data_IF_949820728694
#
_entry.id   IF_949820728694
#
_cell.length_a   1.000
_cell.length_b   1.000
_cell.length_c   1.000
_cell.angle_alpha   90.00
_cell.angle_beta   90.00
_cell.angle_gamma   90.00
#
_symmetry.space_group_name_H-M   'P 1'
#
loop_
_entity.id
_entity.type
_entity.pdbx_description
1 polymer ?
#
# COMPACT_ATOMS: atom_id res chain seq x y z
N UNK A 1 4.85 13.68 -0.19
CA UNK A 1 4.79 13.19 0.81
C UNK A 1 5.58 13.46 1.82
N UNK A 2 6.92 13.43 1.31
CA UNK A 2 7.98 13.65 1.68
C UNK A 2 8.28 15.31 2.85
N UNK A 3 7.76 16.42 1.83
CA UNK A 3 7.19 17.65 2.37
C UNK A 3 6.68 17.79 3.30
N UNK A 4 5.63 16.96 3.65
CA UNK A 4 4.52 17.26 4.52
C UNK A 4 4.90 15.94 5.30
N UNK A 5 5.95 14.81 5.50
CA UNK A 5 6.25 14.22 6.80
C UNK A 5 7.34 15.32 7.62
N UNK A 6 8.53 15.83 6.48
CA UNK A 6 9.12 16.97 7.54
C UNK A 6 8.47 17.55 7.78
N UNK A 7 7.41 18.39 7.49
CA UNK A 7 6.25 19.35 8.04
C UNK A 7 5.83 19.22 9.44
N UNK A 8 5.65 17.96 9.39
CA UNK A 8 4.63 17.38 10.91
C UNK A 8 5.85 17.16 11.98
N UNK A 9 7.47 16.69 11.08
CA UNK A 9 8.21 16.52 12.06
C UNK A 9 8.68 17.57 12.80
N UNK A 10 8.86 18.64 11.84
CA UNK A 10 8.96 20.24 12.36
C UNK A 10 8.44 20.81 13.43
N UNK A 11 6.70 20.49 13.04
CA UNK A 11 5.39 21.16 13.97
C UNK A 11 5.44 20.05 15.69
N UNK A 12 6.06 18.57 15.41
CA UNK A 12 6.16 18.19 16.73
C UNK A 12 7.12 18.42 17.72
N UNK A 13 8.24 18.75 16.82
CA UNK A 13 9.58 19.45 17.36
C UNK A 13 9.40 20.51 18.40
N UNK A 14 8.79 21.38 17.60
CA UNK A 14 8.05 22.61 17.97
C UNK A 14 7.03 22.72 19.31
N UNK A 15 6.47 21.95 18.91
CA UNK A 15 5.47 21.35 19.84
C UNK A 15 5.58 21.07 21.46
N UNK A 16 6.81 19.78 21.67
CA UNK A 16 7.56 19.31 22.14
C UNK A 16 8.15 20.77 23.19
N UNK A 17 9.00 21.47 21.94
CA UNK A 17 9.88 22.57 22.65
C UNK A 17 8.81 23.18 23.67
N UNK A 18 7.78 24.36 23.61
CA UNK A 18 6.57 24.79 23.80
C UNK A 18 6.41 24.04 24.83
N UNK A 19 5.99 23.06 24.77
CA UNK A 19 5.54 21.98 25.90
C UNK A 19 6.61 21.82 27.41
N UNK A 20 8.10 22.08 26.72
CA UNK A 20 8.81 21.55 27.87
C UNK A 20 8.76 23.63 28.20
N UNK A 21 8.56 24.40 27.70
CA UNK A 21 8.82 25.66 28.44
C UNK A 21 7.35 26.04 29.64
N UNK A 22 6.52 25.16 29.52
CA UNK A 22 5.30 25.37 30.02
C UNK A 22 4.92 24.27 31.60
N UNK A 23 5.50 25.15 32.50
CA UNK A 23 4.60 24.54 34.15
C UNK A 23 3.86 25.61 34.26
N UNK A 24 2.40 25.05 34.07
CA UNK A 24 1.29 26.42 34.41
C UNK A 24 1.32 27.25 34.36
N UNK A 25 0.92 27.46 32.74
CA UNK A 25 0.46 29.13 32.42
C UNK A 25 -0.94 29.45 31.78
N UNK A 26 -1.47 30.32 32.70
CA UNK A 26 -3.00 31.06 32.13
C UNK A 26 -3.23 30.60 30.50
N UNK A 27 -4.22 30.20 30.66
CA UNK A 27 -5.14 30.01 29.09
C UNK A 27 -4.94 31.07 28.05
N UNK A 28 -4.13 32.09 28.23
CA UNK A 28 -4.80 33.56 27.72
C UNK A 28 -2.70 33.70 27.60
N UNK A 29 -1.79 32.88 27.82
CA UNK A 29 -0.17 33.13 27.10
C UNK A 29 -0.02 32.82 25.93
N UNK A 30 0.67 33.90 25.77
CA UNK A 30 1.22 33.35 23.68
C UNK A 30 1.37 32.18 23.69
N UNK A 31 2.13 31.48 24.77
CA UNK A 31 2.91 30.15 24.51
C UNK A 31 1.34 29.43 24.66
N UNK A 32 0.49 29.02 24.92
CA UNK A 32 -0.77 28.92 24.99
C UNK A 32 -1.18 28.73 23.66
N UNK A 33 -1.31 30.64 23.05
CA UNK A 33 -2.10 30.36 21.79
C UNK A 33 -1.63 29.84 20.45
N UNK A 34 0.52 29.82 20.84
CA UNK A 34 1.01 29.30 19.69
C UNK A 34 0.89 27.34 19.91
N UNK A 35 0.93 27.03 21.08
CA UNK A 35 0.46 25.43 20.98
C UNK A 35 -0.89 25.52 20.08
N UNK A 36 -1.81 25.85 20.72
CA UNK A 36 -3.08 25.71 19.79
C UNK A 36 -2.65 25.89 18.30
N UNK A 37 -2.50 26.79 17.87
CA UNK A 37 -2.28 27.19 16.57
C UNK A 37 -0.95 25.73 15.36
N UNK A 38 -0.14 25.52 16.27
CA UNK A 38 0.53 24.10 15.55
C UNK A 38 -0.20 22.86 15.96
N UNK A 39 -1.06 22.74 16.61
CA UNK A 39 -2.06 21.71 16.45
C UNK A 39 -3.00 21.88 16.00
N UNK A 40 -3.27 23.10 15.23
CA UNK A 40 -4.47 23.59 14.19
C UNK A 40 -3.55 22.89 13.26
N UNK A 41 -2.91 22.95 12.96
CA UNK A 41 -1.59 22.90 12.07
C UNK A 41 -1.50 21.28 11.24
N UNK A 42 -1.30 20.73 12.43
CA UNK A 42 -1.11 19.45 12.58
C UNK A 42 -2.66 18.63 12.27
N UNK A 43 -3.64 19.14 12.90
CA UNK A 43 -4.77 18.45 12.27
C UNK A 43 -5.38 18.94 11.09
N UNK A 44 -4.65 20.56 10.05
CA UNK A 44 -5.20 20.45 8.84
C UNK A 44 -4.66 19.73 8.18
N UNK A 45 -3.22 19.17 8.58
CA UNK A 45 -2.09 18.11 7.85
C UNK A 45 -3.05 16.82 7.59
N UNK A 46 -3.66 16.25 8.56
CA UNK A 46 -3.98 15.14 8.97
C UNK A 46 -5.51 15.27 8.25
N UNK A 47 -6.28 15.93 8.26
CA UNK A 47 -7.91 16.37 7.43
C UNK A 47 -7.07 16.32 6.08
N UNK A 48 -5.78 16.48 5.23
CA UNK A 48 -5.55 16.92 4.16
C UNK A 48 -5.06 15.33 3.55
N UNK A 49 -4.37 14.68 4.49
CA UNK A 49 -3.81 13.17 4.56
C UNK A 49 -5.02 12.21 4.64
N UNK A 50 -6.31 12.28 5.32
CA UNK A 50 -7.35 11.62 5.26
C UNK A 50 -8.20 12.19 3.68
N UNK A 51 -8.14 13.37 3.55
CA UNK A 51 -8.99 13.78 1.91
C UNK A 51 -7.85 12.98 0.80
N UNK A 52 -6.83 12.92 0.86
CA UNK A 52 -6.08 12.71 -0.09
C UNK A 52 -5.88 11.04 -0.03
N UNK A 53 -6.03 10.49 0.50
CA UNK A 53 -6.47 9.08 0.77
C UNK A 53 -7.81 8.23 0.94
N UNK A 54 -8.34 9.10 0.41
CA UNK A 54 -10.34 8.80 0.63
C UNK A 54 -10.44 7.73 1.69
N UNK A 55 -10.17 8.54 3.00
CA UNK A 55 -9.94 7.83 4.24
C UNK A 55 -11.02 8.97 5.36
N UNK A 56 -12.14 7.97 5.23
CA UNK A 56 -13.17 8.74 6.63
C UNK A 56 -12.67 8.37 8.01
N UNK A 57 -12.10 9.05 8.70
CA UNK A 57 -11.34 8.76 10.01
C UNK A 57 -12.88 8.96 10.80
N UNK A 58 -14.08 9.37 10.65
CA UNK A 58 -15.33 9.63 11.04
C UNK A 58 -16.21 8.17 11.09
N UNK A 59 -15.89 7.62 10.02
CA UNK A 59 -16.51 6.83 9.45
C UNK A 59 -16.41 5.69 10.72
N UNK A 60 -17.86 5.15 11.42
CA UNK A 60 -17.98 3.83 12.07
C UNK A 60 -17.24 2.73 11.49
N UNK A 61 -15.81 2.17 11.92
CA UNK A 61 -15.43 1.11 11.35
C UNK A 61 -16.12 -0.28 12.67
N UNK A 62 -16.38 -1.13 12.03
CA UNK A 62 -16.65 -2.39 12.75
C UNK A 62 -15.78 -3.75 12.39
N UNK A 63 -15.15 -4.31 13.31
CA UNK A 63 -14.50 -5.32 12.52
C UNK A 63 -15.34 -6.69 13.21
N UNK A 64 -16.04 -7.47 12.01
CA UNK A 64 -17.49 -8.65 12.18
C UNK A 64 -16.94 -9.62 13.29
N UNK A 65 -17.26 -8.95 14.62
CA UNK A 65 -17.43 -9.92 15.56
C UNK A 65 -16.27 -9.51 16.73
N UNK A 66 -15.69 -8.20 16.58
CA UNK A 66 -15.06 -8.11 17.21
C UNK A 66 -14.98 -6.28 18.36
N UNK A 67 -15.24 -6.33 19.71
CA UNK A 67 -15.39 -5.10 19.88
C UNK A 67 -13.69 -4.37 19.83
N UNK A 68 -13.94 -2.66 19.49
CA UNK A 68 -12.39 -2.38 19.67
C UNK A 68 -12.13 -0.82 20.72
N UNK A 69 -11.04 -1.26 21.07
CA UNK A 69 -10.36 -2.05 20.93
C UNK A 69 -10.31 -3.02 21.94
N UNK A 70 -9.64 -4.36 21.74
CA UNK A 70 -9.49 -5.41 21.91
C UNK A 70 -9.42 -5.24 23.42
N UNK A 71 -9.79 -6.01 24.37
CA UNK A 71 -9.98 -6.50 25.82
C UNK A 71 -8.75 -7.40 26.60
N UNK A 72 -8.86 -8.41 25.96
CA UNK A 72 -7.59 -9.24 26.26
C UNK A 72 -7.27 -10.39 25.55
N UNK A 73 -6.41 -11.02 25.75
CA UNK A 73 -5.48 -12.02 24.96
C UNK A 73 -6.19 -12.41 24.22
N UNK A 74 -7.26 -13.35 24.05
CA UNK A 74 -8.12 -14.32 23.85
C UNK A 74 -8.61 -13.70 22.63
N UNK A 75 -8.58 -12.07 23.17
CA UNK A 75 -9.43 -11.20 21.61
C UNK A 75 -8.13 -10.78 20.72
N UNK A 76 -7.11 -11.23 20.99
CA UNK A 76 -5.90 -11.19 19.91
C UNK A 76 -5.65 -12.46 18.90
N UNK A 77 -5.87 -13.34 20.17
CA UNK A 77 -5.48 -14.64 19.22
C UNK A 77 -7.11 -15.19 18.47
N UNK A 78 -7.41 -14.81 18.66
CA UNK A 78 -9.12 -14.70 18.08
C UNK A 78 -9.24 -14.17 16.84
N UNK A 79 -8.49 -12.67 16.77
CA UNK A 79 -8.74 -11.63 15.94
C UNK A 79 -7.41 -12.20 15.03
N UNK A 80 -6.00 -12.29 14.96
CA UNK A 80 -4.82 -13.26 14.60
C UNK A 80 -5.91 -14.89 13.91
N UNK A 81 -6.13 -15.36 14.43
CA UNK A 81 -6.85 -16.81 13.74
C UNK A 81 -7.67 -15.81 12.41
N UNK A 82 -8.50 -15.17 12.66
CA UNK A 82 -9.62 -14.54 11.87
C UNK A 82 -8.76 -14.21 10.56
N UNK A 83 -8.11 -13.17 10.86
CA UNK A 83 -7.25 -12.32 9.93
C UNK A 83 -6.39 -13.60 8.82
N UNK A 84 -5.99 -14.37 9.65
CA UNK A 84 -5.52 -15.51 8.82
C UNK A 84 -6.21 -16.39 7.79
N UNK A 85 -7.13 -16.41 8.19
CA UNK A 85 -8.52 -17.55 7.36
C UNK A 85 -9.09 -16.87 6.62
N UNK A 86 -9.36 -15.38 7.13
CA UNK A 86 -10.79 -14.51 6.30
C UNK A 86 -10.31 -13.46 5.55
N UNK A 87 -10.20 -13.14 4.86
CA UNK A 87 -9.43 -12.03 4.38
C UNK A 87 -10.91 -11.02 4.23
N UNK A 88 -12.31 -11.39 4.01
CA UNK A 88 -12.51 -10.12 4.75
C UNK A 88 -13.12 -9.74 5.55
N UNK A 89 -12.38 -10.24 6.78
CA UNK A 89 -11.95 -9.89 8.39
C UNK A 89 -10.35 -8.93 8.31
N UNK A 90 -9.77 -9.75 7.40
CA UNK A 90 -8.35 -9.18 6.95
C UNK A 90 -8.81 -7.72 6.66
N UNK A 91 -9.09 -7.36 5.50
CA UNK A 91 -9.82 -6.26 4.90
C UNK A 91 -10.36 -5.15 6.04
N UNK A 92 -11.40 -5.35 6.80
CA UNK A 92 -11.70 -4.67 7.63
C UNK A 92 -10.99 -4.25 8.53
N UNK A 93 -9.93 -5.00 9.32
CA UNK A 93 -8.84 -4.66 10.14
C UNK A 93 -7.83 -3.70 9.56
N UNK A 94 -7.40 -4.26 8.52
CA UNK A 94 -6.62 -3.14 7.65
C UNK A 94 -7.25 -1.71 7.83
N UNK A 95 -8.36 -2.14 7.02
CA UNK A 95 -9.54 -0.15 7.04
C UNK A 95 -9.30 0.41 7.87
N UNK A 96 -9.66 -0.38 9.41
CA UNK A 96 -9.79 0.06 10.73
C UNK A 96 -8.42 0.59 11.15
N UNK A 97 -7.28 0.12 10.85
CA UNK A 97 -6.35 0.37 11.09
C UNK A 97 -5.91 1.94 10.42
N UNK A 98 -6.05 1.62 8.81
CA UNK A 98 -5.96 3.18 8.23
C UNK A 98 -6.78 4.41 8.81
N UNK A 99 -8.18 4.39 9.53
CA UNK A 99 -9.06 5.55 9.65
C UNK A 99 -8.65 5.78 10.71
N UNK A 100 -8.11 5.08 11.93
CA UNK A 100 -7.52 4.95 13.31
C UNK A 100 -5.86 5.89 13.52
N UNK A 101 -4.98 5.79 12.25
CA UNK A 101 -3.94 6.23 12.69
C UNK A 101 -3.50 7.70 11.84
N UNK A 102 -3.80 8.78 12.03
CA UNK A 102 -3.63 10.26 11.62
C UNK A 102 -2.03 10.25 11.12
N UNK A 103 -1.64 11.06 9.98
CA UNK A 103 -0.66 11.20 10.05
C UNK A 103 0.78 12.18 10.98
N UNK A 104 -0.02 12.76 11.65
CA UNK A 104 0.68 13.71 12.46
C UNK A 104 0.73 13.13 13.94
N UNK A 105 0.55 11.11 14.40
CA UNK A 105 0.44 10.91 15.16
C UNK A 105 1.28 9.63 15.28
N UNK A 106 2.26 9.49 15.92
CA UNK A 106 3.13 8.30 15.82
C UNK A 106 2.11 6.99 16.22
N UNK A 107 2.65 5.97 15.77
CA UNK A 107 2.20 4.60 15.69
C UNK A 107 1.83 4.32 17.53
N UNK A 108 2.84 4.83 18.31
CA UNK A 108 2.71 4.36 19.52
C UNK A 108 1.16 4.69 20.45
N UNK A 109 1.27 6.09 20.03
CA UNK A 109 -0.01 7.06 20.63
C UNK A 109 -1.33 6.48 20.24
N UNK A 110 -1.49 5.74 18.96
CA UNK A 110 -2.72 5.03 18.48
C UNK A 110 -3.15 3.34 19.18
N UNK A 111 -2.19 3.01 19.70
CA UNK A 111 -2.40 1.58 20.65
C UNK A 111 -3.34 1.22 21.47
N UNK A 112 -3.44 2.53 22.23
CA UNK A 112 -4.86 2.20 22.97
C UNK A 112 -5.91 2.41 22.18
N UNK A 113 -6.07 2.26 20.80
CA UNK A 113 -7.68 2.73 19.93
C UNK A 113 -7.74 1.61 19.69
N UNK A 114 -6.41 0.51 19.62
CA UNK A 114 -6.76 -1.10 19.05
C UNK A 114 -6.66 -2.03 20.02
N UNK A 115 -6.11 -1.78 21.49
CA UNK A 115 -5.51 -2.75 22.54
C UNK A 115 -5.83 -1.87 23.87
N UNK A 116 -6.69 -2.64 24.79
CA UNK A 116 -6.42 -2.23 25.63
C UNK A 116 -5.02 -2.83 26.80
N UNK A 117 -4.71 -2.11 27.48
CA UNK A 117 -3.44 -2.85 28.49
C UNK A 117 -3.25 -4.16 28.81
N UNK A 118 -4.43 -4.73 29.52
CA UNK A 118 -5.35 -5.77 29.52
C UNK A 118 -4.70 -7.12 28.55
N UNK A 119 -5.25 -6.58 27.62
CA UNK A 119 -5.12 -7.22 25.69
C UNK A 119 -3.27 -7.99 25.81
N UNK A 120 -2.83 -6.22 26.23
CA UNK A 120 -1.26 -6.27 25.80
C UNK A 120 -0.48 -6.93 26.73
N UNK A 121 -0.90 -7.07 27.83
CA UNK A 121 0.13 -7.69 29.01
C UNK A 121 0.79 -8.36 28.81
N UNK A 122 0.75 -9.69 28.59
CA UNK A 122 1.47 -10.43 27.97
C UNK A 122 1.97 -10.52 26.53
N UNK A 123 1.91 -9.54 26.37
CA UNK A 123 2.74 -9.48 24.89
C UNK A 123 4.12 -8.36 25.02
N UNK A 124 5.30 -8.63 24.21
CA UNK A 124 6.24 -8.00 23.91
C UNK A 124 6.70 -7.81 22.05
N UNK A 125 7.34 -6.97 22.01
CA UNK A 125 7.63 -6.75 20.90
C UNK A 125 8.77 -8.05 20.01
N UNK A 126 9.85 -8.32 20.60
CA UNK A 126 10.29 -9.48 20.86
C UNK A 126 10.97 -10.42 21.82
N UNK A 127 10.03 -11.87 22.03
CA UNK A 127 10.15 -12.95 23.03
C UNK A 127 11.32 -12.73 23.91
N UNK A 128 11.91 -12.32 24.92
CA UNK A 128 12.86 -12.59 25.37
C UNK A 128 13.36 -13.46 26.57
N UNK A 129 13.79 -14.57 26.21
CA UNK A 129 13.87 -15.86 27.07
C UNK A 129 14.07 -15.77 28.39
N UNK A 130 14.76 -14.60 29.06
CA UNK A 130 15.03 -14.33 30.36
C UNK A 130 13.83 -13.43 31.47
N UNK A 131 12.98 -13.70 30.66
CA UNK A 131 12.14 -13.04 31.68
C UNK A 131 11.23 -14.04 32.48
N UNK A 132 11.27 -14.16 34.03
CA UNK A 132 10.23 -16.00 34.71
C UNK A 132 9.28 -15.44 34.05
N UNK A 133 8.34 -14.81 33.47
CA UNK A 133 7.55 -14.71 32.79
C UNK A 133 6.81 -14.98 31.22
N UNK A 134 7.13 -15.67 30.28
CA UNK A 134 7.63 -15.60 28.98
C UNK A 134 6.32 -14.72 28.39
N UNK A 135 6.79 -14.01 27.52
CA UNK A 135 5.86 -13.22 26.57
C UNK A 135 5.63 -13.56 25.38
N UNK A 136 4.30 -13.15 24.80
CA UNK A 136 4.23 -13.70 23.52
C UNK A 136 4.87 -12.96 22.79
N UNK A 137 5.47 -12.94 21.25
CA UNK A 137 6.28 -12.37 20.52
C UNK A 137 5.41 -11.63 19.54
N UNK A 138 5.08 -10.19 19.72
CA UNK A 138 4.23 -9.61 18.39
C UNK A 138 4.61 -9.73 17.19
N UNK A 139 5.88 -10.16 16.98
CA UNK A 139 6.56 -10.89 15.54
C UNK A 139 5.83 -11.53 14.97
N UNK A 140 5.30 -12.64 15.69
CA UNK A 140 4.46 -14.01 15.13
C UNK A 140 3.43 -13.68 14.84
N UNK A 141 2.95 -12.57 15.04
CA UNK A 141 1.26 -12.17 14.80
C UNK A 141 0.84 -11.16 13.71
N UNK A 142 0.22 -11.83 12.80
CA UNK A 142 0.17 -10.74 11.81
C UNK A 142 -0.64 -9.80 11.74
N UNK A 143 -1.42 -9.25 12.62
CA UNK A 143 -1.79 -8.12 12.98
C UNK A 143 -1.08 -7.08 13.61
N UNK A 144 -0.40 -7.81 14.06
CA UNK A 144 0.65 -6.49 15.00
C UNK A 144 1.85 -6.00 13.52
N UNK A 145 2.10 -6.63 12.97
CA UNK A 145 3.44 -7.00 11.74
C UNK A 145 2.47 -6.64 10.23
N UNK A 146 1.72 -7.88 9.64
CA UNK A 146 1.97 -7.59 7.91
C UNK A 146 0.99 -6.63 8.04
N UNK A 147 -0.73 -6.60 8.93
CA UNK A 147 -1.68 -5.91 8.61
C UNK A 147 -1.30 -4.67 9.13
N UNK A 148 -0.33 -4.25 10.07
CA UNK A 148 -0.14 -2.58 10.41
C UNK A 148 0.76 -2.06 9.52
N UNK A 149 2.08 -2.81 8.66
CA UNK A 149 2.42 -2.66 7.31
C UNK A 149 1.55 -2.27 6.61
N UNK A 150 0.97 -2.79 6.21
CA UNK A 150 -0.20 -3.27 4.77
C UNK A 150 -0.85 -1.82 5.26
N UNK A 151 -1.59 -1.44 6.79
CA UNK A 151 -2.55 -0.39 6.73
C UNK A 151 -1.57 0.68 6.62
N UNK A 152 -0.08 0.84 6.81
CA UNK A 152 0.09 2.30 7.30
C UNK A 152 1.72 2.57 6.71
N UNK A 153 2.16 1.46 5.53
CA UNK A 153 2.95 1.21 4.31
C UNK A 153 2.42 2.14 3.82
N UNK A 154 2.77 3.43 3.02
CA UNK A 154 2.31 4.34 2.08
C UNK A 154 2.04 3.48 0.68
N UNK A 155 1.97 2.45 1.02
CA UNK A 155 2.76 1.20 -1.33
C UNK A 155 1.94 0.47 -0.65
N UNK A 156 0.31 0.74 -0.96
CA UNK A 156 -0.73 -0.08 -1.29
C UNK A 156 -1.76 0.66 -2.51
N UNK A 157 -2.13 0.29 -3.48
CA UNK A 157 -2.88 0.70 -4.16
C UNK A 157 -4.59 -0.11 -3.96
N UNK A 158 -5.19 0.60 -3.39
CA UNK A 158 -6.84 -0.19 -3.06
C UNK A 158 -7.29 -0.84 -4.12
N UNK A 159 -7.77 -2.05 -3.36
CA UNK A 159 -8.27 -3.07 -4.18
C UNK A 159 -7.26 -3.50 -5.21
N UNK A 160 -5.84 -3.71 -5.48
CA UNK A 160 -4.99 -4.54 -6.26
C UNK A 160 -4.03 -5.03 -5.40
N UNK A 161 -3.40 -5.81 -5.60
CA UNK A 161 -2.37 -6.97 -5.14
C UNK A 161 -1.41 -6.88 -6.28
N UNK A 162 0.09 -6.73 -5.66
CA UNK A 162 0.93 -6.50 -6.78
C UNK A 162 1.99 -7.83 -6.29
N UNK A 163 2.77 -8.49 -7.42
CA UNK A 163 2.40 -8.08 -8.93
C UNK A 163 1.16 -8.56 -9.74
N UNK A 164 0.70 -7.58 -10.44
CA UNK A 164 -0.38 -7.98 -11.46
C UNK A 164 -0.13 -9.55 -11.85
N UNK A 165 -1.27 -10.68 -11.56
CA UNK A 165 -1.10 -11.89 -11.61
C UNK A 165 -1.75 -11.84 -13.47
N UNK A 166 -2.49 -10.99 -13.62
CA UNK A 166 -3.13 -11.33 -14.93
C UNK A 166 -3.38 -10.20 -15.88
N UNK A 167 -3.72 -10.05 -17.67
CA UNK A 167 -4.24 -8.86 -18.42
C UNK A 167 -5.64 -8.51 -17.66
N UNK A 168 -6.53 -9.36 -16.88
CA UNK A 168 -7.60 -8.40 -16.56
C UNK A 168 -7.62 -7.59 -15.13
N UNK A 169 -6.19 -7.71 -14.37
CA UNK A 169 -5.70 -7.08 -13.31
C UNK A 169 -5.56 -5.50 -13.76
N UNK A 170 -4.73 -5.25 -15.12
CA UNK A 170 -4.47 -4.39 -15.61
C UNK A 170 -5.18 -3.10 -16.42
N UNK A 171 -6.30 -3.71 -16.79
CA UNK A 171 -7.31 -3.05 -17.20
C UNK A 171 -7.92 -3.08 -16.04
N UNK A 172 -8.68 -3.39 -15.23
CA UNK A 172 -9.29 -3.18 -14.12
C UNK A 172 -8.22 -2.34 -13.49
N UNK A 173 -6.75 -2.05 -13.23
CA UNK A 173 -6.46 -0.84 -13.14
C UNK A 173 -6.40 0.07 -13.60
N UNK A 174 -6.30 -0.44 -14.73
CA UNK A 174 -6.48 1.49 -15.69
C UNK A 174 -7.49 1.72 -15.99
N UNK A 175 -8.58 1.09 -15.90
CA UNK A 175 -10.23 1.86 -15.73
C UNK A 175 -10.45 2.44 -14.27
N UNK A 176 -9.70 2.10 -13.17
CA UNK A 176 -9.75 2.57 -11.61
C UNK A 176 -9.23 4.04 -11.94
N UNK A 177 -7.42 3.76 -12.21
CA UNK A 177 -6.96 5.00 -12.51
C UNK A 177 -7.26 6.09 -13.59
N UNK A 178 -7.94 5.83 -13.88
CA UNK A 178 -8.95 6.56 -15.34
C UNK A 178 -9.75 7.36 -14.55
N UNK A 179 -10.93 6.72 -13.57
CA UNK A 179 -12.17 7.08 -13.20
C UNK A 179 -11.76 7.86 -11.85
N UNK A 180 -10.84 7.55 -10.83
CA UNK A 180 -10.77 7.73 -9.73
C UNK A 180 -9.71 8.10 -9.32
N UNK A 181 -8.85 9.57 -9.45
CA UNK A 181 -7.69 10.40 -9.15
C UNK A 181 -6.54 9.97 -8.03
N UNK A 182 -7.84 9.39 -6.87
CA UNK A 182 -6.87 8.93 -5.41
C UNK A 182 -6.20 7.41 -5.96
N UNK A 183 -6.63 6.25 -6.56
CA UNK A 183 -6.15 5.48 -6.84
C UNK A 183 -5.21 5.35 -8.38
N UNK A 184 -5.06 6.50 -8.92
CA UNK A 184 -3.62 6.93 -9.97
C UNK A 184 -2.42 7.45 -9.06
N UNK A 185 -3.51 8.25 -7.95
CA UNK A 185 -1.96 9.21 -6.78
C UNK A 185 -1.34 7.84 -6.56
N UNK A 186 -2.46 7.10 -5.45
CA UNK A 186 -2.03 5.58 -4.76
C UNK A 186 -0.64 4.60 -6.08
N UNK A 187 -1.55 4.44 -6.95
CA UNK A 187 -0.53 3.97 -8.09
C UNK A 187 0.94 4.54 -8.30
N UNK A 188 1.03 6.03 -8.64
CA UNK A 188 2.14 6.48 -8.86
C UNK A 188 3.10 6.47 -7.60
N UNK A 189 2.61 6.76 -6.55
CA UNK A 189 3.28 6.46 -5.00
C UNK A 189 3.88 5.36 -5.06
N UNK A 190 3.05 4.48 -5.10
CA UNK A 190 3.69 3.06 -5.08
C UNK A 190 5.15 2.90 -6.15
N UNK A 191 4.90 2.88 -7.61
CA UNK A 191 5.86 3.22 -8.38
C UNK A 191 7.34 3.64 -7.59
N UNK A 192 6.83 5.11 -7.42
CA UNK A 192 7.95 5.73 -7.25
C UNK A 192 8.59 4.91 -5.94
N UNK A 193 8.02 4.61 -4.81
CA UNK A 193 8.77 3.77 -3.83
C UNK A 193 9.39 2.24 -4.38
N UNK A 194 9.17 1.85 -4.86
CA UNK A 194 9.80 0.16 -5.42
C UNK A 194 11.19 0.42 -6.64
N UNK A 195 11.23 1.73 -6.89
CA UNK A 195 12.39 2.11 -7.61
C UNK A 195 13.66 1.90 -6.68
N UNK A 196 14.81 1.53 -6.60
CA UNK A 196 15.92 1.70 -5.73
C UNK A 196 16.69 2.79 -6.82
N UNK A 197 17.45 3.96 -6.22
CA UNK A 197 18.38 4.81 -6.93
C UNK A 197 19.49 4.22 -7.83
N UNK A 198 19.68 2.99 -7.90
CA UNK A 198 20.64 2.08 -8.82
C UNK A 198 20.34 1.24 -9.78
N UNK A 199 18.80 1.07 -9.32
CA UNK A 199 18.40 0.11 -10.24
C UNK A 199 17.70 0.19 -11.82
N UNK A 200 17.82 -0.35 -12.69
CA UNK A 200 16.74 0.02 -13.85
C UNK A 200 15.25 -0.20 -13.94
N UNK A 201 14.74 0.60 -14.92
CA UNK A 201 13.37 0.62 -14.30
C UNK A 201 12.41 -0.61 -14.96
N UNK A 202 12.99 -1.25 -15.92
CA UNK A 202 12.85 -2.81 -16.56
C UNK A 202 13.25 -3.74 -15.50
N UNK A 203 14.47 -3.67 -14.48
CA UNK A 203 14.42 -4.63 -13.67
C UNK A 203 13.21 -4.46 -12.15
N UNK A 204 13.01 -3.00 -12.10
CA UNK A 204 11.61 -3.05 -11.19
C UNK A 204 10.14 -3.84 -11.93
N UNK A 205 10.40 -3.83 -13.25
CA UNK A 205 8.85 -4.38 -13.97
C UNK A 205 8.55 -5.36 -13.18
N UNK A 206 9.68 -6.43 -12.08
CA UNK A 206 8.69 -8.08 -12.01
C UNK A 206 8.11 -7.72 -10.44
N UNK A 207 8.74 -6.47 -9.97
CA UNK A 207 7.64 -6.04 -8.57
C UNK A 207 6.23 -5.63 -8.89
N UNK A 208 5.83 -5.28 -10.24
CA UNK A 208 4.49 -5.48 -10.73
C UNK A 208 3.81 -5.67 -11.33
N UNK A 209 4.82 -6.62 -12.33
CA UNK A 209 3.68 -7.00 -13.15
C UNK A 209 4.33 -8.61 -13.07
N UNK A 210 3.76 -9.63 -13.56
CA UNK A 210 4.12 -11.40 -13.65
C UNK A 210 3.89 -11.29 -15.41
N UNK A 211 5.01 -12.05 -15.75
CA UNK A 211 5.13 -12.51 -17.38
C UNK A 211 3.58 -12.67 -17.58
N UNK A 212 2.75 -13.76 -16.96
CA UNK A 212 1.58 -13.78 -17.93
C UNK A 212 0.38 -12.32 -17.65
N UNK A 213 1.08 -11.57 -16.89
CA UNK A 213 0.43 -9.80 -16.99
C UNK A 213 0.75 -9.54 -18.40
N UNK A 214 1.77 -9.69 -18.68
CA UNK A 214 2.05 -8.73 -19.75
C UNK A 214 1.98 -9.63 -21.19
N UNK A 215 1.84 -11.01 -21.35
CA UNK A 215 1.73 -11.58 -22.12
C UNK A 215 1.31 -11.17 -23.69
N UNK A 216 -0.24 -10.65 -23.52
CA UNK A 216 -0.77 -9.79 -23.94
C UNK A 216 -0.62 -8.48 -24.09
N UNK A 217 0.67 -7.93 -24.29
CA UNK A 217 0.60 -6.43 -24.48
C UNK A 217 2.09 -6.56 -25.86
N UNK A 218 2.64 -5.40 -26.35
CA UNK A 218 3.25 -5.03 -27.45
C UNK A 218 3.27 -3.23 -27.25
N UNK A 219 4.50 -2.93 -28.03
CA UNK A 219 4.44 -1.65 -27.54
C UNK A 219 4.02 -0.79 -28.72
N UNK A 220 3.59 -1.42 -29.54
CA UNK A 220 3.45 -1.03 -30.54
C UNK A 220 2.29 -2.02 -31.47
N UNK A 221 1.15 -1.65 -32.12
CA UNK A 221 0.32 -2.57 -32.68
C UNK A 221 0.78 -2.86 -34.42
N UNK A 222 1.54 -4.51 -34.17
CA UNK A 222 1.70 -4.26 -35.72
C UNK A 222 0.84 -4.99 -36.21
N UNK A 223 0.84 -4.81 -37.74
CA UNK A 223 0.07 -5.48 -38.71
C UNK A 223 0.28 -7.25 -38.78
N UNK A 224 0.92 -7.75 -38.19
CA UNK A 224 0.97 -9.29 -38.27
C UNK A 224 0.33 -10.28 -37.46
N UNK A 225 0.14 -11.31 -37.51
CA UNK A 225 -0.80 -12.90 -36.88
C UNK A 225 -1.07 -11.99 -35.29
N UNK A 226 -0.05 -11.44 -34.51
CA UNK A 226 -0.35 -10.85 -33.23
C UNK A 226 -1.58 -10.25 -32.98
N UNK A 227 -2.50 -10.13 -33.94
CA UNK A 227 -3.47 -9.72 -33.72
C UNK A 227 -4.68 -9.54 -32.83
N UNK A 228 -4.45 -9.81 -31.79
CA UNK A 228 -4.61 -9.22 -30.27
C UNK A 228 -4.22 -8.97 -29.19
N UNK A 229 -2.68 -8.51 -29.73
CA UNK A 229 -2.12 -8.12 -28.23
C UNK A 229 -2.21 -6.29 -28.36
N UNK A 230 -2.30 -5.90 -26.94
CA UNK A 230 -3.02 -4.70 -26.85
C UNK A 230 -1.79 -3.80 -26.81
N UNK A 231 -1.78 -2.24 -26.72
CA UNK A 231 -0.72 -1.75 -27.02
C UNK A 231 -0.54 -0.87 -25.60
N UNK A 232 0.58 -0.73 -24.70
CA UNK A 232 0.96 -0.35 -23.88
C UNK A 232 0.99 0.77 -23.49
N UNK A 233 0.87 1.75 -24.94
CA UNK A 233 0.96 3.05 -25.03
C UNK A 233 -0.10 3.74 -24.92
N UNK A 234 -1.23 2.83 -24.85
CA UNK A 234 -3.09 2.70 -24.82
C UNK A 234 -3.48 3.33 -23.34
N UNK A 235 -2.77 2.74 -22.28
CA UNK A 235 -2.79 2.40 -20.90
C UNK A 235 -1.66 4.04 -20.17
N UNK A 236 -2.42 4.74 -19.87
CA UNK A 236 -2.01 5.45 -18.29
C UNK A 236 -1.37 5.59 -17.76
N UNK A 237 -1.78 4.01 -17.11
CA UNK A 237 -0.57 3.37 -16.22
C UNK A 237 0.84 3.37 -16.53
N UNK A 238 1.18 2.68 -18.10
CA UNK A 238 2.09 2.75 -18.63
C UNK A 238 3.24 3.95 -18.90
N UNK A 239 2.29 4.92 -19.71
CA UNK A 239 2.65 6.21 -20.05
C UNK A 239 2.73 7.04 -18.47
N UNK A 240 1.79 7.74 -18.35
CA UNK A 240 1.24 9.12 -17.17
C UNK A 240 1.77 8.75 -16.39
N UNK A 241 1.49 7.64 -15.58
CA UNK A 241 1.75 7.03 -13.65
C UNK A 241 3.13 6.82 -14.02
N UNK A 242 3.86 5.98 -14.72
CA UNK A 242 5.29 5.75 -14.69
C UNK A 242 5.99 7.15 -15.06
N UNK A 243 5.59 7.78 -16.05
CA UNK A 243 6.51 9.24 -16.43
C UNK A 243 6.56 9.99 -15.00
N UNK A 244 5.21 9.96 -14.29
CA UNK A 244 5.38 10.83 -13.34
C UNK A 244 5.97 10.49 -12.61
N UNK A 245 5.93 9.29 -11.89
CA UNK A 245 6.35 8.50 -10.61
C UNK A 245 8.28 8.32 -10.42
N UNK A 246 8.80 8.45 -12.31
CA UNK A 246 10.06 8.26 -11.97
C UNK A 246 10.53 9.67 -12.59
N UNK A 247 9.81 10.72 -12.72
CA UNK A 247 9.90 11.84 -13.47
C UNK A 247 11.46 12.20 -12.82
N UNK A 248 11.43 12.05 -11.62
CA UNK A 248 12.78 13.10 -10.28
C UNK A 248 13.95 12.21 -10.76
N UNK A 249 13.81 10.70 -11.21
CA UNK A 249 15.15 9.56 -11.30
C UNK A 249 15.52 9.94 -13.23
N UNK A 250 14.85 10.92 -13.98
CA UNK A 250 15.64 11.31 -15.31
C UNK A 250 14.64 10.45 -16.06
N UNK A 251 13.64 9.87 -15.86
CA UNK A 251 12.84 9.14 -16.79
C UNK A 251 12.18 10.15 -17.68
N UNK A 252 12.27 9.56 -18.88
CA UNK A 252 11.20 10.22 -20.19
C UNK A 252 10.79 9.71 -20.73
N UNK A 253 9.76 10.24 -21.42
CA UNK A 253 9.51 9.19 -22.76
C UNK A 253 10.01 8.21 -23.71
N UNK A 254 11.19 8.81 -24.33
CA UNK A 254 11.95 7.62 -25.17
C UNK A 254 12.67 6.70 -23.89
N UNK A 255 12.82 7.23 -22.83
CA UNK A 255 13.90 6.09 -22.32
C UNK A 255 12.81 5.17 -21.77
N UNK A 256 11.79 5.60 -21.29
CA UNK A 256 10.48 4.99 -20.35
C UNK A 256 9.83 3.78 -21.77
N UNK A 257 9.89 3.99 -23.25
CA UNK A 257 9.54 3.22 -24.18
C UNK A 257 10.56 1.92 -24.10
N UNK A 258 12.05 2.07 -24.47
CA UNK A 258 13.15 1.34 -24.02
C UNK A 258 13.11 0.49 -22.77
N UNK A 259 12.83 1.29 -21.93
CA UNK A 259 12.40 0.15 -20.58
C UNK A 259 11.64 -0.42 -20.58
N UNK A 260 10.21 -0.35 -20.65
CA UNK A 260 8.91 -1.34 -21.74
C UNK A 260 9.42 -2.35 -22.62
N UNK A 261 9.81 -1.94 -23.68
CA UNK A 261 10.49 -2.89 -25.03
C UNK A 261 11.40 -4.35 -23.91
N UNK A 262 12.17 -3.54 -23.27
CA UNK A 262 13.12 -4.49 -22.42
C UNK A 262 12.17 -5.58 -21.55
N UNK A 263 11.12 -5.00 -20.45
CA UNK A 263 10.25 -5.81 -19.69
C UNK A 263 9.36 -6.75 -21.05
N UNK A 264 8.91 -6.43 -21.72
CA UNK A 264 8.49 -7.23 -22.69
C UNK A 264 9.20 -8.64 -23.16
N UNK A 265 10.11 -8.10 -23.53
CA UNK A 265 11.12 -8.95 -23.99
C UNK A 265 11.22 -10.03 -22.88
N UNK A 266 11.81 -9.66 -21.77
CA UNK A 266 12.25 -10.53 -21.14
C UNK A 266 10.80 -11.59 -20.32
N UNK A 267 9.32 -11.21 -20.60
CA UNK A 267 8.14 -11.52 -19.84
C UNK A 267 8.19 -12.98 -21.24
N UNK A 268 8.32 -12.48 -22.64
CA UNK A 268 7.90 -13.48 -23.50
C UNK A 268 9.32 -14.58 -23.65
N UNK A 269 10.17 -14.14 -22.81
CA UNK A 269 11.77 -15.03 -23.05
C UNK A 269 11.49 -16.09 -21.87
N UNK A 270 10.65 -15.37 -20.82
CA UNK A 270 10.61 -16.24 -19.32
C UNK A 270 9.37 -17.21 -19.89
N UNK A 271 7.95 -16.96 -20.76
CA UNK A 271 7.08 -18.07 -20.87
C UNK A 271 7.74 -18.94 -22.22
N UNK A 272 8.43 -18.54 -22.69
CA UNK A 272 9.38 -19.76 -23.91
C UNK A 272 9.85 -20.28 -23.09
N UNK A 273 10.59 -19.87 -22.02
CA UNK A 273 11.38 -20.87 -21.31
C UNK A 273 10.71 -22.10 -19.89
N UNK A 274 9.68 -21.68 -19.51
CA UNK A 274 8.63 -22.59 -18.87
C UNK A 274 8.05 -22.98 -19.54
N UNK A 275 8.37 -24.85 -18.52
CA UNK A 275 8.23 -26.10 -19.31
C UNK A 275 7.14 -26.55 -19.47
N UNK A 276 6.20 -25.41 -19.74
CA UNK A 276 4.53 -26.06 -19.78
C UNK A 276 3.94 -25.61 -21.31
N UNK A 277 4.82 -25.61 -22.33
CA UNK A 277 4.20 -25.01 -23.78
C UNK A 277 3.15 -26.33 -24.32
N UNK A 278 3.30 -27.69 -23.86
CA UNK A 278 2.58 -28.95 -24.59
C UNK A 278 1.12 -28.61 -23.98
N UNK A 279 1.08 -28.28 -22.44
CA UNK A 279 -0.14 -28.24 -21.96
C UNK A 279 -1.32 -27.19 -22.37
N UNK A 280 -0.57 -25.77 -22.17
CA UNK A 280 -1.14 -24.92 -22.41
C UNK A 280 -1.70 -24.74 -23.89
N UNK A 281 -1.12 -24.81 -25.00
CA UNK A 281 -1.36 -24.90 -26.19
C UNK A 281 -2.91 -25.73 -26.37
N UNK A 282 -3.10 -27.24 -25.24
CA UNK A 282 -3.93 -27.83 -25.39
C UNK A 282 -4.85 -27.52 -24.98
N UNK A 283 -5.27 -26.63 -23.89
CA UNK A 283 -5.99 -26.35 -23.25
C UNK A 283 -7.10 -25.12 -23.45
N UNK A 284 -5.74 -24.21 -24.90
CA UNK A 284 -6.35 -23.00 -25.75
C UNK A 284 -7.02 -23.64 -26.49
N UNK A 285 -6.38 -24.82 -27.74
CA UNK A 285 -6.79 -25.19 -28.48
C UNK A 285 -8.46 -26.02 -28.24
N UNK A 286 -8.57 -26.33 -26.85
CA UNK A 286 -10.27 -26.59 -26.84
C UNK A 286 -10.92 -25.71 -26.32
N UNK A 287 -10.82 -24.85 -25.83
CA UNK A 287 -11.49 -23.45 -26.02
C UNK A 287 -12.00 -22.60 -26.80
N UNK A 288 -10.95 -22.93 -28.04
CA UNK A 288 -11.25 -21.96 -29.32
C UNK A 288 -12.44 -22.93 -30.16
N UNK A 289 -12.20 -24.23 -29.97
CA UNK A 289 -12.85 -24.88 -30.70
C UNK A 289 -14.43 -25.22 -30.48
N UNK A 290 -14.73 -25.04 -28.73
CA UNK A 290 -15.99 -24.96 -28.19
C UNK A 290 -17.06 -23.58 -28.43
N UNK A 291 -16.47 -22.80 -29.26
CA UNK A 291 -16.90 -21.35 -29.61
C UNK A 291 -17.29 -21.36 -30.83
N UNK A 292 -17.03 -22.50 -31.65
CA UNK A 292 -17.75 -22.39 -32.99
C UNK A 292 -19.03 -23.57 -33.52
N UNK A 293 -19.17 -24.07 -32.40
CA UNK A 293 -20.61 -24.78 -31.83
C UNK A 293 -21.47 -24.15 -31.82
#
# INVERSE_FOLDING_TARGET
MCTLVIEVEGLKKKLAELRSYGKKHPPSSPLTIEMCTVQEKLRSIDDKFYKHNCIDPRKPLTISGFPMPLQCEEDVDRLELMVNRNPKIRAQYIEFLRCKKPLSVEISECFGKFFTGEALANFSWRSIKTSEKPRNAMTDYHIFTTCMLEAWEAQVVTGFCFPLSCHEDIERLESTIRINPTVRFQYVRFLASKKPPNETIAACFKLFFTHWSLYNFCLQKTDGPERKKQSMREFKLFTDCMLEAWQSHGLNENKLLTELQIALTAAHESINQCHYKPMILNVWKSASRNRQM
#
